data_IF_542064993864
#
_entry.id   IF_542064993864
#
_cell.length_a   1.000
_cell.length_b   1.000
_cell.length_c   1.000
_cell.angle_alpha   90.00
_cell.angle_beta   90.00
_cell.angle_gamma   90.00
#
_symmetry.space_group_name_H-M   'P 1'
#
loop_
_entity.id
_entity.type
_entity.pdbx_description
1 polymer ?
#
# COMPACT_ATOMS: atom_id res chain seq x y z
N UNK A 1 2.19 -21.70 22.45
CA UNK A 1 1.71 -20.61 23.30
C UNK A 1 2.17 -19.74 22.32
N UNK A 2 1.25 -18.88 22.37
CA UNK A 2 1.10 -17.75 21.34
C UNK A 2 -0.35 -16.57 21.42
N UNK A 3 -0.32 -15.45 20.49
CA UNK A 3 -1.43 -14.39 20.60
C UNK A 3 -2.56 -15.01 19.79
N UNK A 4 -2.91 -16.08 19.17
CA UNK A 4 -3.94 -16.98 19.18
C UNK A 4 -4.41 -17.81 20.23
N UNK A 5 -3.90 -17.94 21.37
CA UNK A 5 -4.55 -18.62 22.04
C UNK A 5 -5.15 -17.81 23.29
N UNK A 6 -5.03 -16.32 22.76
CA UNK A 6 -5.79 -15.36 23.50
C UNK A 6 -7.07 -14.19 22.96
N UNK A 7 -6.90 -14.25 21.57
CA UNK A 7 -7.90 -14.30 20.71
C UNK A 7 -8.20 -12.15 20.67
N UNK A 8 -6.91 -11.74 20.72
CA UNK A 8 -6.08 -10.43 20.43
C UNK A 8 -5.41 -10.35 19.33
N UNK A 9 -4.67 -11.24 18.74
CA UNK A 9 -4.62 -10.90 17.49
C UNK A 9 -4.95 -10.00 16.25
N UNK A 10 -4.55 -9.19 16.42
CA UNK A 10 -4.55 -7.75 14.75
C UNK A 10 -2.80 -8.20 14.64
N UNK A 11 -2.52 -8.37 13.60
CA UNK A 11 -1.40 -8.54 12.72
C UNK A 11 -0.88 -8.50 11.11
N UNK A 12 -2.09 -7.36 10.57
CA UNK A 12 -1.84 -7.58 9.04
C UNK A 12 -2.21 -5.87 8.49
N UNK A 13 -0.99 -5.17 9.14
CA UNK A 13 -0.48 -3.72 8.24
C UNK A 13 0.82 -3.57 8.57
N UNK A 14 1.47 -3.98 7.13
CA UNK A 14 3.18 -4.06 7.40
C UNK A 14 3.65 -3.12 6.40
N UNK A 15 2.74 -2.69 4.98
CA UNK A 15 3.78 -2.22 4.32
C UNK A 15 2.47 -1.10 3.16
N UNK A 16 2.77 0.29 3.52
CA UNK A 16 1.56 1.07 2.80
C UNK A 16 2.46 1.35 1.22
N UNK A 17 1.86 1.51 0.24
CA UNK A 17 2.70 1.88 -0.78
C UNK A 17 1.67 2.76 -1.55
N UNK A 18 1.98 4.13 -1.66
CA UNK A 18 1.08 5.21 -2.38
C UNK A 18 1.90 5.36 -3.40
N UNK A 19 1.20 5.11 -4.66
CA UNK A 19 1.43 5.89 -6.24
C UNK A 19 1.28 6.67 -6.66
N UNK A 20 2.05 7.78 -6.69
CA UNK A 20 1.66 9.24 -7.65
C UNK A 20 2.40 9.03 -8.83
N UNK A 21 0.66 8.76 -9.69
CA UNK A 21 1.14 8.39 -11.28
C UNK A 21 0.94 10.01 -11.78
N UNK A 22 2.07 10.01 -12.67
CA UNK A 22 2.55 10.58 -13.88
C UNK A 22 1.59 10.91 -15.27
N UNK A 23 0.03 10.44 -15.16
CA UNK A 23 -0.73 9.95 -16.14
C UNK A 23 -2.29 9.30 -14.91
N UNK A 24 -3.13 9.12 -15.77
CA UNK A 24 -4.19 8.61 -14.93
C UNK A 24 -4.22 7.22 -15.24
N UNK A 25 -4.33 6.49 -14.15
CA UNK A 25 -4.13 5.07 -14.21
C UNK A 25 -5.29 3.99 -14.38
N UNK A 26 -5.20 3.63 -15.60
CA UNK A 26 -7.06 2.57 -15.90
C UNK A 26 -7.03 2.00 -14.58
N UNK A 27 -8.19 1.78 -14.27
CA UNK A 27 -9.25 0.73 -13.55
C UNK A 27 -8.18 -0.69 -14.08
N UNK A 28 -8.03 -1.20 -15.31
CA UNK A 28 -7.61 -2.76 -15.19
C UNK A 28 -6.31 -3.34 -14.90
N UNK A 29 -5.37 -1.78 -15.35
CA UNK A 29 -3.85 -2.02 -14.43
C UNK A 29 -3.82 -1.65 -13.19
N UNK A 30 -4.40 -0.76 -12.25
CA UNK A 30 -4.69 -1.08 -10.91
C UNK A 30 -5.28 -2.83 -10.45
N UNK A 31 -6.32 -2.78 -11.16
CA UNK A 31 -6.79 -3.73 -10.71
C UNK A 31 -5.69 -5.16 -10.56
N UNK A 32 -4.86 -5.35 -11.85
CA UNK A 32 -3.65 -6.39 -12.17
C UNK A 32 -2.51 -6.07 -11.15
N UNK A 33 -2.24 -4.94 -10.47
CA UNK A 33 -1.21 -4.26 -9.57
C UNK A 33 -1.70 -5.33 -8.35
N UNK A 34 -2.85 -4.85 -7.78
CA UNK A 34 -3.49 -5.46 -6.51
C UNK A 34 -3.35 -7.11 -6.71
N UNK A 35 -3.75 -7.81 -7.87
CA UNK A 35 -4.22 -9.33 -8.05
C UNK A 35 -2.64 -10.17 -7.66
N UNK A 36 -1.40 -9.03 -8.37
CA UNK A 36 0.36 -9.56 -8.85
C UNK A 36 0.65 -9.18 -7.13
N UNK A 37 0.28 -8.44 -6.28
CA UNK A 37 0.15 -8.03 -5.09
C UNK A 37 -0.03 -9.21 -4.44
N UNK A 38 -1.08 -9.73 -4.37
CA UNK A 38 -2.17 -11.06 -3.78
C UNK A 38 -1.62 -11.67 -3.67
N UNK A 39 -1.25 -12.07 -5.02
CA UNK A 39 -0.20 -13.39 -5.15
C UNK A 39 0.97 -13.83 -5.45
N UNK A 40 1.64 -12.42 -4.68
CA UNK A 40 3.33 -12.84 -4.89
C UNK A 40 3.55 -13.23 -3.47
N UNK A 41 4.89 -13.89 -3.41
CA UNK A 41 5.45 -14.42 -2.43
C UNK A 41 5.52 -13.63 -1.47
N UNK A 42 5.36 -12.11 -1.58
CA UNK A 42 5.79 -11.55 -0.24
C UNK A 42 5.25 -11.27 1.00
N UNK A 43 5.95 -11.50 2.32
CA UNK A 43 5.38 -12.35 3.34
C UNK A 43 4.63 -11.67 4.15
N UNK A 44 4.13 -10.09 3.52
CA UNK A 44 3.05 -8.77 4.10
C UNK A 44 2.32 -8.60 3.25
N UNK A 45 1.17 -8.05 3.96
CA UNK A 45 -0.05 -7.74 2.89
C UNK A 45 0.51 -5.97 2.48
N UNK A 46 0.07 -5.99 1.34
CA UNK A 46 0.79 -4.38 0.86
C UNK A 46 -0.89 -3.61 0.44
N UNK A 47 -0.77 -2.61 1.18
CA UNK A 47 -2.02 -1.43 1.26
C UNK A 47 -1.43 -0.73 -0.27
N UNK A 48 -1.89 -0.77 -1.44
CA UNK A 48 -1.47 0.24 -2.32
C UNK A 48 -2.78 1.56 -2.70
N UNK A 49 -2.20 2.88 -2.16
CA UNK A 49 -2.94 3.90 -1.96
C UNK A 49 -2.98 4.59 -3.13
N UNK A 50 -3.81 4.93 -3.77
CA UNK A 50 -3.45 6.14 -5.06
C UNK A 50 -4.03 7.54 -4.41
N UNK A 51 -2.47 7.89 -4.93
CA UNK A 51 -2.35 9.41 -4.43
C UNK A 51 -3.54 10.95 -4.93
N UNK A 52 -4.10 10.33 -5.73
CA UNK A 52 -5.39 11.36 -6.03
C UNK A 52 -6.58 10.98 -4.97
N UNK A 53 -6.16 10.05 -4.56
CA UNK A 53 -7.42 9.55 -3.82
C UNK A 53 -7.47 9.74 -2.26
N UNK A 54 -6.00 10.08 -2.05
CA UNK A 54 -5.98 10.83 -0.59
C UNK A 54 -6.15 12.26 -0.93
N UNK A 55 -6.56 12.08 0.70
CA UNK A 55 -7.24 13.69 1.88
C UNK A 55 -6.11 14.27 1.43
N UNK A 56 -6.07 15.73 1.38
CA UNK A 56 -4.84 16.75 1.79
C UNK A 56 -4.10 16.43 2.91
N UNK A 57 -4.49 16.17 4.10
CA UNK A 57 -4.02 16.15 5.70
C UNK A 57 -3.39 14.54 5.23
N UNK A 58 -3.95 13.87 5.29
CA UNK A 58 -3.12 12.19 4.72
C UNK A 58 -1.84 12.13 3.33
N UNK A 59 -2.00 12.91 2.42
CA UNK A 59 -0.94 13.64 1.52
C UNK A 59 -0.13 13.90 2.28
N UNK A 60 0.35 15.11 2.82
CA UNK A 60 0.74 15.66 4.17
C UNK A 60 1.93 14.73 4.83
N UNK A 61 1.14 13.94 5.65
CA UNK A 61 1.95 12.80 6.38
C UNK A 61 2.56 12.01 5.36
N UNK A 62 2.27 11.61 4.42
CA UNK A 62 2.94 10.68 3.15
C UNK A 62 4.06 11.41 2.79
N UNK A 63 4.09 12.72 2.41
CA UNK A 63 5.53 13.60 2.16
C UNK A 63 6.24 13.44 3.41
N UNK A 64 5.69 14.21 4.92
CA UNK A 64 6.71 14.29 6.07
C UNK A 64 7.23 12.71 6.15
N UNK A 65 6.61 11.63 6.12
CA UNK A 65 7.34 10.95 6.84
C UNK A 65 7.65 9.07 6.04
N UNK A 66 7.10 9.64 4.70
CA UNK A 66 7.09 8.53 3.64
C UNK A 66 8.67 8.71 3.00
N UNK A 67 9.26 7.36 2.03
CA UNK A 67 10.20 7.49 1.47
C UNK A 67 10.18 6.70 -0.35
N UNK A 68 10.86 7.58 -0.88
CA UNK A 68 10.39 7.17 -2.22
C UNK A 68 11.39 5.81 -2.77
N UNK A 69 10.21 4.97 -2.78
CA UNK A 69 10.78 3.61 -2.96
C UNK A 69 11.17 3.32 -4.47
N UNK A 70 10.27 4.19 -5.88
CA UNK A 70 11.12 4.09 -6.89
C UNK A 70 10.39 5.50 -7.45
N UNK A 71 10.98 5.90 -8.94
CA UNK A 71 11.03 6.92 -9.05
C UNK A 71 11.22 6.38 -10.87
N UNK A 72 10.52 6.74 -11.89
CA UNK A 72 10.84 6.73 -12.83
C UNK A 72 11.36 7.53 -13.73
N UNK A 73 12.67 7.42 -14.45
CA UNK A 73 13.53 8.81 -14.89
C UNK A 73 12.41 9.13 -16.35
#
# INVERSE_FOLDING_TARGET
MGSRAKGRAKSYSDFDVVVIPGEEIRRSTWLRIKEHLEESLFPYSVDLLLWNNLDPQFQKIVLETGRCLYEKE
#
